data_IF_867850630781
#
_entry.id   IF_867850630781
#
_cell.length_a   1.000
_cell.length_b   1.000
_cell.length_c   1.000
_cell.angle_alpha   90.00
_cell.angle_beta   90.00
_cell.angle_gamma   90.00
#
_symmetry.space_group_name_H-M   'P 1'
#
loop_
_entity.id
_entity.type
_entity.pdbx_description
1 polymer ?
#
# COMPACT_ATOMS: atom_id res chain seq x y z
N UNK A 1 25.09 8.62 -4.71
CA UNK A 1 24.67 8.59 -2.93
C UNK A 1 24.73 7.24 -2.69
N UNK A 2 25.03 7.19 -1.80
CA UNK A 2 25.20 5.57 -0.94
C UNK A 2 24.41 5.66 -0.17
N UNK A 3 23.00 4.63 -0.43
CA UNK A 3 21.68 4.67 1.08
C UNK A 3 22.46 3.52 1.77
N UNK A 4 22.33 4.30 2.84
CA UNK A 4 22.64 3.36 4.33
C UNK A 4 21.60 2.53 4.64
N UNK A 5 21.59 1.25 5.46
CA UNK A 5 20.91 0.46 6.02
C UNK A 5 21.03 0.54 7.38
N UNK A 6 20.13 0.76 8.35
CA UNK A 6 20.16 0.51 9.86
C UNK A 6 18.99 -0.47 9.89
N UNK A 7 19.54 -1.41 11.18
CA UNK A 7 19.26 -2.16 11.38
C UNK A 7 18.26 -2.48 12.99
N UNK A 8 16.70 -2.00 13.01
CA UNK A 8 16.15 -1.52 13.77
C UNK A 8 16.19 -2.45 15.30
N UNK A 9 16.78 -3.80 14.91
CA UNK A 9 17.13 -4.82 16.18
C UNK A 9 17.81 -4.34 17.00
N UNK A 10 19.23 -4.15 16.24
CA UNK A 10 20.94 -4.32 16.71
C UNK A 10 21.09 -2.71 17.09
N UNK A 11 20.45 -2.18 16.11
CA UNK A 11 21.01 -0.21 16.37
C UNK A 11 19.68 0.58 16.72
N UNK A 12 19.03 -0.14 17.31
CA UNK A 12 17.80 0.52 17.73
C UNK A 12 17.43 1.85 17.98
N UNK A 13 18.74 2.44 19.06
CA UNK A 13 18.03 3.90 19.45
C UNK A 13 19.02 5.15 18.50
N UNK A 14 19.95 3.99 18.47
CA UNK A 14 20.68 4.93 17.54
C UNK A 14 20.21 5.14 15.90
N UNK A 15 20.08 3.98 15.41
CA UNK A 15 19.26 4.10 14.08
C UNK A 15 18.19 4.87 13.22
N UNK A 16 16.98 5.23 14.60
CA UNK A 16 16.19 6.01 14.91
C UNK A 16 16.20 7.67 14.41
N UNK A 17 17.18 7.73 15.71
CA UNK A 17 17.78 8.86 16.19
C UNK A 17 18.52 9.76 14.91
N UNK A 18 19.39 9.03 14.15
CA UNK A 18 20.22 9.45 13.00
C UNK A 18 19.16 9.54 11.88
N UNK A 19 18.24 8.64 11.77
CA UNK A 19 17.35 8.65 10.49
C UNK A 19 16.15 9.72 11.13
N UNK A 20 15.75 10.28 12.34
CA UNK A 20 14.44 11.44 12.55
C UNK A 20 15.54 12.77 12.06
N UNK A 21 16.98 12.92 12.28
CA UNK A 21 17.83 13.87 11.76
C UNK A 21 17.48 14.24 10.71
N UNK A 22 18.07 13.38 9.81
CA UNK A 22 18.19 12.59 8.45
C UNK A 22 16.44 13.55 7.35
N UNK A 23 15.38 13.02 8.64
CA UNK A 23 14.60 13.80 7.72
C UNK A 23 13.90 14.83 8.32
N UNK A 24 14.68 15.60 9.63
CA UNK A 24 14.36 16.48 10.01
C UNK A 24 14.91 17.74 8.87
N UNK A 25 16.16 17.42 8.48
CA UNK A 25 16.73 18.12 7.45
C UNK A 25 16.77 18.17 6.18
N UNK A 26 15.77 17.54 5.94
CA UNK A 26 15.34 17.65 4.31
C UNK A 26 15.57 16.00 3.46
N UNK A 27 16.07 15.26 4.42
CA UNK A 27 16.37 14.05 3.53
C UNK A 27 15.28 13.14 3.46
N UNK A 28 15.67 12.02 3.05
CA UNK A 28 15.02 10.62 2.27
C UNK A 28 15.38 9.30 2.98
N UNK A 29 14.44 8.72 4.11
CA UNK A 29 14.27 7.74 5.12
C UNK A 29 12.89 6.53 4.45
N UNK A 30 13.51 5.65 4.33
CA UNK A 30 12.86 4.21 3.96
C UNK A 30 12.51 3.83 5.07
N UNK A 31 11.08 3.42 6.08
CA UNK A 31 10.92 2.99 7.30
C UNK A 31 9.78 1.80 7.26
N UNK A 32 10.23 0.41 7.99
CA UNK A 32 8.60 -0.27 8.34
C UNK A 32 7.68 0.37 9.16
N UNK A 33 6.31 -0.43 8.43
CA UNK A 33 5.02 -0.30 8.92
C UNK A 33 4.45 -1.76 9.18
N UNK A 34 3.71 -1.94 10.01
CA UNK A 34 2.65 -2.62 9.86
C UNK A 34 2.09 -3.13 8.21
N UNK A 35 1.97 -2.02 7.28
CA UNK A 35 1.52 -2.25 5.96
C UNK A 35 2.10 -2.63 5.04
N UNK A 36 3.39 -1.55 4.86
CA UNK A 36 4.36 -1.84 3.68
C UNK A 36 5.51 -0.46 4.33
N UNK A 37 6.46 -0.93 3.63
CA UNK A 37 7.77 -0.04 3.52
C UNK A 37 6.72 1.43 3.19
N UNK A 38 7.37 2.43 4.09
CA UNK A 38 7.00 3.24 3.48
C UNK A 38 8.60 5.05 3.51
N UNK A 39 8.50 5.54 2.26
CA UNK A 39 9.84 6.70 2.45
C UNK A 39 9.34 8.02 2.41
N UNK A 40 9.86 8.43 3.68
CA UNK A 40 9.79 9.78 4.41
C UNK A 40 10.09 10.38 4.46
N UNK A 41 9.61 11.89 3.94
CA UNK A 41 10.71 13.16 4.66
C UNK A 41 9.45 14.23 5.03
N UNK A 42 10.04 14.82 6.03
CA UNK A 42 9.72 16.26 6.41
C UNK A 42 7.88 16.16 5.84
N UNK A 43 6.78 16.43 6.42
CA UNK A 43 5.93 16.48 6.01
C UNK A 43 5.02 18.11 6.07
N UNK A 44 6.31 18.84 6.77
CA UNK A 44 6.13 20.28 6.65
C UNK A 44 6.87 21.02 5.65
N UNK A 45 7.60 20.44 5.53
CA UNK A 45 8.95 21.17 4.45
C UNK A 45 8.11 20.58 3.01
N UNK A 46 7.43 21.55 1.99
CA UNK A 46 7.50 21.28 0.27
C UNK A 46 8.18 20.59 -0.24
N UNK A 47 9.66 20.90 0.07
CA UNK A 47 10.81 21.17 -0.74
C UNK A 47 10.95 19.56 -0.52
N UNK A 48 11.28 18.94 0.98
CA UNK A 48 11.74 17.66 0.92
C UNK A 48 10.30 16.63 0.78
N UNK A 49 9.44 16.80 0.79
CA UNK A 49 8.05 16.57 -0.14
C UNK A 49 8.42 15.95 -1.62
N UNK A 50 8.53 17.00 -2.09
CA UNK A 50 9.00 16.74 -3.44
C UNK A 50 10.35 15.84 -4.06
N UNK A 51 10.97 15.92 -3.10
CA UNK A 51 12.58 14.84 -3.52
C UNK A 51 12.00 13.46 -3.31
N UNK A 52 10.83 13.03 -2.92
CA UNK A 52 9.69 11.77 -2.42
C UNK A 52 9.60 11.68 -4.10
N UNK A 53 8.72 12.57 -4.51
CA UNK A 53 8.42 12.47 -6.30
C UNK A 53 9.51 11.72 -6.90
N UNK A 54 10.53 13.15 -6.81
CA UNK A 54 11.81 12.33 -8.03
C UNK A 54 12.35 11.22 -7.61
N UNK A 55 12.61 11.13 -6.04
CA UNK A 55 13.28 9.42 -6.30
C UNK A 55 12.28 8.34 -6.47
N UNK A 56 10.99 8.17 -6.55
CA UNK A 56 9.81 7.51 -7.02
C UNK A 56 10.38 7.69 -8.67
N UNK A 57 10.23 8.31 -8.90
CA UNK A 57 10.12 8.89 -10.48
C UNK A 57 8.46 8.91 -10.85
N UNK A 58 7.51 9.38 -9.91
CA UNK A 58 6.57 9.61 -9.45
C UNK A 58 5.64 11.11 -9.80
N UNK A 59 4.81 11.43 -10.85
CA UNK A 59 4.40 12.70 -10.70
C UNK A 59 3.71 12.79 -9.25
N UNK A 60 3.85 14.48 -9.33
CA UNK A 60 3.28 14.96 -8.09
C UNK A 60 1.79 15.33 -7.84
N UNK A 61 0.99 14.48 -8.56
CA UNK A 61 -0.64 15.27 -8.94
C UNK A 61 -1.14 13.71 -7.98
N UNK A 62 -0.93 13.36 -7.04
CA UNK A 62 -0.98 12.56 -6.03
C UNK A 62 -0.91 12.36 -4.86
N UNK A 63 -1.75 12.47 -3.70
CA UNK A 63 -1.36 13.19 -2.44
C UNK A 63 -0.79 12.35 -1.88
N UNK A 64 0.12 12.53 -0.54
CA UNK A 64 1.01 11.77 0.41
C UNK A 64 -0.43 11.10 1.43
N UNK A 65 0.28 10.48 2.62
CA UNK A 65 -0.07 10.37 3.88
C UNK A 65 0.84 11.08 4.94
N UNK A 66 0.71 11.73 5.44
CA UNK A 66 0.92 12.01 6.81
C UNK A 66 0.88 11.27 7.76
N UNK A 67 2.38 10.83 8.41
CA UNK A 67 2.35 9.84 9.75
C UNK A 67 2.46 10.46 11.20
N UNK A 68 1.98 10.00 11.86
CA UNK A 68 2.12 10.92 13.27
C UNK A 68 2.07 9.94 14.50
N UNK A 69 2.89 10.29 15.54
CA UNK A 69 3.21 9.62 16.46
C UNK A 69 2.09 9.50 17.56
N UNK A 70 1.41 10.14 17.99
CA UNK A 70 0.29 10.43 18.69
C UNK A 70 -0.80 11.01 18.26
N UNK A 71 -2.39 10.54 18.66
CA UNK A 71 -3.57 10.87 18.15
C UNK A 71 -4.12 13.00 18.06
N UNK A 72 -3.20 13.36 19.03
CA UNK A 72 -3.51 14.34 19.14
C UNK A 72 -2.44 15.59 18.00
N UNK A 73 -1.78 14.77 17.50
CA UNK A 73 -1.26 15.76 15.97
C UNK A 73 -1.77 16.10 15.22
N UNK A 74 -3.16 15.38 15.27
CA UNK A 74 -4.04 16.00 13.97
C UNK A 74 -4.95 17.30 14.51
N UNK A 75 -4.76 17.68 15.60
CA UNK A 75 -5.05 18.78 15.39
C UNK A 75 -4.22 19.89 15.40
N UNK A 76 -3.23 19.92 14.83
CA UNK A 76 -2.22 20.89 14.06
C UNK A 76 -2.25 20.40 12.79
N UNK A 77 -3.03 19.87 12.04
CA UNK A 77 -3.00 19.23 10.94
C UNK A 77 -3.96 19.30 9.68
N UNK A 78 -5.64 19.20 10.63
CA UNK A 78 -6.56 19.57 10.17
C UNK A 78 -7.41 20.80 10.82
N UNK A 79 -8.04 21.30 10.17
CA UNK A 79 -8.72 22.63 10.68
C UNK A 79 -9.35 22.42 11.98
N UNK A 80 -10.41 21.23 12.02
CA UNK A 80 -10.91 20.41 13.29
C UNK A 80 -10.91 19.29 13.26
N UNK A 81 -11.23 18.62 14.04
CA UNK A 81 -10.94 17.16 15.00
C UNK A 81 -12.54 16.61 14.86
N UNK A 82 -13.13 15.97 13.47
CA UNK A 82 -14.28 15.47 13.99
C UNK A 82 -14.60 14.41 14.75
N UNK A 83 -16.18 14.28 15.51
CA UNK A 83 -16.75 13.28 16.51
C UNK A 83 -15.89 11.55 16.09
N UNK A 84 -16.93 11.82 14.65
CA UNK A 84 -16.57 10.13 13.58
C UNK A 84 -14.50 10.01 13.49
N UNK A 85 -13.75 10.95 13.32
CA UNK A 85 -12.93 11.27 13.47
C UNK A 85 -11.90 10.05 14.90
N UNK A 86 -12.34 10.90 16.02
CA UNK A 86 -12.07 10.58 17.17
C UNK A 86 -12.68 9.49 17.43
N UNK A 87 -13.94 8.51 17.38
CA UNK A 87 -14.26 7.53 17.55
C UNK A 87 -13.00 6.51 16.50
N UNK A 88 -13.08 6.70 15.45
CA UNK A 88 -12.24 5.78 14.57
C UNK A 88 -10.77 5.57 15.43
N UNK A 89 -9.88 6.83 15.10
CA UNK A 89 -8.99 6.99 16.05
C UNK A 89 -8.65 6.32 17.27
N UNK A 90 -10.11 5.89 17.96
CA UNK A 90 -9.54 5.23 19.42
C UNK A 90 -9.99 3.77 19.62
N UNK A 91 -10.76 3.41 17.56
CA UNK A 91 -10.95 2.26 17.35
C UNK A 91 -9.84 1.16 17.16
N UNK A 92 -9.37 2.74 16.24
CA UNK A 92 -8.11 1.81 15.11
C UNK A 92 -6.57 2.12 15.19
N UNK A 93 -6.33 3.09 15.76
CA UNK A 93 -4.94 4.22 15.87
C UNK A 93 -4.52 3.95 17.60
N UNK A 94 -3.07 3.42 17.54
CA UNK A 94 -2.20 3.03 16.21
C UNK A 94 -2.60 1.24 15.04
N UNK A 95 -3.00 1.55 13.51
CA UNK A 95 -3.01 1.28 13.13
C UNK A 95 -3.19 1.40 11.69
N UNK A 96 -3.54 0.34 11.03
CA UNK A 96 -3.95 0.04 9.26
C UNK A 96 -5.17 0.82 8.60
N UNK A 97 -5.48 2.26 9.42
CA UNK A 97 -6.28 2.87 8.87
C UNK A 97 -5.55 4.76 8.89
N UNK A 98 -6.35 5.33 7.83
CA UNK A 98 -5.75 6.65 6.67
C UNK A 98 -7.14 7.46 7.22
N UNK A 99 -7.71 8.40 7.78
CA UNK A 99 -8.34 9.28 7.82
C UNK A 99 -7.35 10.37 7.14
N UNK A 100 -8.89 10.77 6.06
CA UNK A 100 -9.17 12.13 5.29
C UNK A 100 -9.93 13.11 5.50
N UNK A 101 -9.31 14.50 5.57
CA UNK A 101 -10.21 15.69 6.22
C UNK A 101 -9.77 16.82 5.83
N UNK A 102 -10.75 17.85 6.07
CA UNK A 102 -10.24 19.29 5.47
C UNK A 102 -8.28 20.04 6.47
N UNK A 103 -7.86 20.28 5.66
CA UNK A 103 -6.51 20.51 5.76
C UNK A 103 -6.32 21.78 6.77
N UNK A 104 -5.86 22.11 7.50
CA UNK A 104 -5.07 23.37 8.11
C UNK A 104 -4.07 23.99 7.40
N UNK A 105 -4.11 25.32 7.73
CA UNK A 105 -2.86 26.01 6.54
C UNK A 105 -1.33 25.49 6.84
N UNK A 106 -1.16 25.06 7.84
CA UNK A 106 0.46 24.93 8.11
C UNK A 106 0.92 23.34 6.96
N UNK A 107 -0.10 22.56 5.94
CA UNK A 107 0.17 21.12 5.23
C UNK A 107 0.64 22.08 3.89
N UNK A 108 1.66 21.56 3.09
CA UNK A 108 2.16 22.24 2.58
C UNK A 108 1.16 21.31 0.99
N UNK A 109 0.99 22.33 -0.03
CA UNK A 109 0.13 21.52 -1.27
C UNK A 109 0.92 20.30 -1.90
N UNK A 110 2.19 20.99 -1.72
CA UNK A 110 2.80 19.12 -2.15
C UNK A 110 2.41 17.68 -1.83
N UNK A 111 2.05 17.78 -0.55
CA UNK A 111 1.49 17.03 0.68
C UNK A 111 0.63 16.50 -0.07
N UNK A 112 -0.65 17.34 -0.50
CA UNK A 112 -1.77 17.19 -0.52
C UNK A 112 -2.20 17.14 -2.34
N UNK A 113 -1.11 17.37 -3.00
CA UNK A 113 -1.36 17.55 -4.52
C UNK A 113 -2.44 18.60 -4.96
N UNK A 114 -2.52 20.10 -3.92
CA UNK A 114 -3.17 21.17 -4.10
C UNK A 114 -4.76 20.79 -3.62
N UNK A 115 -4.86 19.34 -3.16
CA UNK A 115 -6.25 19.38 -2.71
C UNK A 115 -6.87 20.17 -0.89
N UNK A 116 -7.58 20.23 -0.88
CA UNK A 116 -7.69 20.88 0.53
C UNK A 116 -8.17 19.93 1.68
N UNK A 117 -7.77 18.80 1.24
CA UNK A 117 -7.72 17.68 2.49
C UNK A 117 -6.44 17.21 2.66
N UNK A 118 -6.25 16.52 3.70
CA UNK A 118 -4.76 15.58 3.98
C UNK A 118 -5.48 14.27 4.37
N UNK A 119 -4.46 13.44 4.07
CA UNK A 119 -4.49 12.09 4.87
C UNK A 119 -3.46 12.05 5.95
N UNK A 120 -4.28 11.95 6.97
CA UNK A 120 -3.12 11.19 8.45
C UNK A 120 -3.69 9.58 8.40
N UNK A 121 -2.54 9.31 9.06
CA UNK A 121 -2.78 8.00 9.94
C UNK A 121 -1.21 7.79 11.04
N UNK A 122 -1.61 6.91 11.94
CA UNK A 122 -0.43 6.87 13.34
C UNK A 122 -0.59 5.23 12.72
N UNK A 123 0.99 4.64 12.57
CA UNK A 123 1.00 3.63 12.16
C UNK A 123 1.48 2.51 13.61
N UNK A 124 0.79 0.90 13.00
CA UNK A 124 1.36 0.33 14.58
C UNK A 124 2.79 -0.12 14.23
N UNK A 125 3.64 0.68 14.39
CA UNK A 125 5.07 0.05 14.27
C UNK A 125 5.61 0.84 15.17
N UNK A 126 6.37 -0.03 15.93
CA UNK A 126 7.30 0.23 16.95
C UNK A 126 8.58 1.26 16.46
N UNK A 127 9.22 0.99 15.54
CA UNK A 127 10.25 1.76 14.77
C UNK A 127 9.96 2.62 13.99
N UNK A 128 8.61 2.65 13.04
CA UNK A 128 7.79 4.17 12.87
C UNK A 128 7.30 5.14 13.73
N UNK A 129 6.85 4.48 14.93
CA UNK A 129 6.69 5.69 15.87
C UNK A 129 8.03 6.18 16.42
N UNK A 130 8.89 5.85 16.90
CA UNK A 130 10.32 5.88 17.07
C UNK A 130 10.62 7.19 16.03
N UNK A 131 10.74 6.49 15.01
CA UNK A 131 10.92 7.80 14.04
C UNK A 131 10.77 8.80 14.09
N UNK A 132 9.53 8.78 13.76
CA UNK A 132 8.21 9.97 13.53
C UNK A 132 8.91 10.88 15.03
N UNK A 133 8.98 10.23 16.35
CA UNK A 133 9.02 10.86 17.46
C UNK A 133 10.55 12.00 17.49
N UNK A 134 11.54 11.13 16.93
CA UNK A 134 12.77 11.83 16.83
C UNK A 134 12.76 12.39 15.94
N UNK A 135 12.28 12.79 14.58
CA UNK A 135 11.82 13.67 13.68
C UNK A 135 11.50 14.83 13.95
N UNK A 136 10.62 14.78 15.29
CA UNK A 136 9.47 15.80 15.86
C UNK A 136 8.65 16.60 15.09
N UNK A 137 8.52 16.11 13.73
CA UNK A 137 7.63 16.80 12.86
C UNK A 137 6.84 15.44 11.91
N UNK A 138 5.87 15.59 11.81
CA UNK A 138 5.29 14.53 11.07
C UNK A 138 5.56 13.89 9.25
N UNK A 139 5.43 12.47 9.18
CA UNK A 139 6.33 12.50 8.32
C UNK A 139 5.36 12.18 7.18
N UNK A 140 5.97 12.74 5.60
CA UNK A 140 4.91 12.70 4.67
C UNK A 140 5.46 11.22 3.92
N UNK A 141 4.81 10.09 4.00
CA UNK A 141 5.25 8.83 3.18
C UNK A 141 4.11 8.05 2.33
N UNK A 142 4.51 8.01 1.16
CA UNK A 142 3.86 7.06 0.16
C UNK A 142 5.05 5.46 0.46
N UNK A 143 4.38 4.23 -0.20
CA UNK A 143 5.29 3.21 -0.33
C UNK A 143 6.66 3.40 -0.56
N UNK A 144 7.44 2.81 -0.16
CA UNK A 144 9.12 2.93 -0.48
C UNK A 144 9.21 1.88 -2.07
N UNK A 145 8.79 2.14 -3.14
CA UNK A 145 8.89 1.36 -4.19
C UNK A 145 9.13 2.51 -5.48
N UNK A 146 10.06 2.22 -6.64
CA UNK A 146 9.64 3.07 -7.97
C UNK A 146 8.35 3.34 -8.47
N UNK A 147 8.10 4.03 -8.81
CA UNK A 147 6.58 4.43 -9.02
C UNK A 147 6.09 3.20 -9.99
N UNK A 148 4.95 2.70 -9.76
CA UNK A 148 4.35 1.80 -10.65
C UNK A 148 4.44 0.25 -10.25
N UNK A 149 5.50 -0.35 -9.57
CA UNK A 149 5.99 -1.17 -9.18
C UNK A 149 4.78 -1.55 -7.58
N UNK A 150 5.04 -3.27 -7.77
CA UNK A 150 4.53 -3.92 -6.07
C UNK A 150 4.82 -2.94 -5.00
N UNK A 151 4.25 -2.70 -3.99
CA UNK A 151 4.50 -2.04 -2.98
C UNK A 151 5.93 -3.01 -1.82
N UNK A 152 6.56 -2.41 -1.38
CA UNK A 152 8.05 -3.01 -0.75
C UNK A 152 7.34 -3.47 0.93
N UNK A 153 7.11 -4.83 1.24
CA UNK A 153 6.94 -5.26 2.71
C UNK A 153 8.34 -5.87 3.14
N UNK A 154 9.25 -6.07 2.28
CA UNK A 154 10.78 -5.51 3.21
C UNK A 154 11.91 -4.74 2.92
N UNK A 155 13.04 -4.89 3.66
CA UNK A 155 14.05 -3.80 3.51
C UNK A 155 14.83 -4.03 1.98
N UNK A 156 15.17 -5.67 2.10
CA UNK A 156 15.17 -6.10 0.33
C UNK A 156 14.96 -5.41 -0.61
N UNK A 157 13.34 -5.20 -0.75
CA UNK A 157 12.29 -4.84 -1.55
C UNK A 157 13.02 -3.42 -1.85
N UNK A 158 12.80 -2.56 -0.67
CA UNK A 158 13.44 -1.61 -0.65
C UNK A 158 14.45 -0.94 -1.33
N UNK A 159 15.62 -1.75 -1.19
CA UNK A 159 17.04 -1.61 -1.50
C UNK A 159 16.89 -2.21 -2.67
N UNK A 160 16.35 -2.92 -3.01
CA UNK A 160 16.06 -3.16 -4.98
C UNK A 160 15.21 -2.34 -5.85
N UNK A 161 14.76 -0.92 -5.38
CA UNK A 161 14.28 0.14 -5.79
C UNK A 161 14.64 1.22 -5.57
N UNK A 162 15.15 1.33 -4.15
CA UNK A 162 15.77 2.97 -4.10
C UNK A 162 16.94 3.06 -3.65
N UNK A 163 18.00 1.97 -3.69
CA UNK A 163 19.36 2.14 -3.19
C UNK A 163 19.85 3.27 -4.49
N UNK A 164 20.71 4.35 -3.75
CA UNK A 164 21.78 5.45 -4.36
C UNK A 164 20.31 6.49 -4.53
N UNK A 165 19.16 6.67 -4.12
CA UNK A 165 18.80 7.35 -4.34
C UNK A 165 17.98 8.24 -3.17
N UNK A 166 18.45 7.49 -2.45
CA UNK A 166 17.35 7.92 -0.62
C UNK A 166 18.48 7.99 0.60
N UNK A 167 18.82 8.61 1.58
CA UNK A 167 19.55 8.33 2.59
C UNK A 167 19.77 7.32 2.77
N UNK A 168 18.65 6.60 3.63
CA UNK A 168 18.77 5.81 4.68
C UNK A 168 17.54 4.62 4.79
N UNK A 169 17.83 3.60 4.81
CA UNK A 169 16.82 2.43 5.04
C UNK A 169 16.65 1.96 6.37
N UNK A 170 15.59 1.92 7.01
CA UNK A 170 15.59 1.39 8.42
C UNK A 170 15.01 -0.26 8.17
N UNK A 171 15.58 -1.51 8.00
CA UNK A 171 15.15 -2.57 8.26
C UNK A 171 14.43 -3.25 9.71
N UNK A 172 13.34 -3.02 9.99
CA UNK A 172 12.70 -3.42 10.90
C UNK A 172 11.71 -4.87 10.55
N UNK A 173 12.23 -6.10 9.49
CA UNK A 173 11.77 -7.29 9.56
C UNK A 173 10.26 -6.85 8.17
N UNK A 174 10.00 -7.82 8.22
CA UNK A 174 8.47 -8.29 6.97
C UNK A 174 7.80 -7.64 7.88
N UNK A 175 6.88 -6.83 6.90
CA UNK A 175 5.66 -6.11 7.23
C UNK A 175 4.48 -7.30 7.46
N UNK A 176 3.43 -6.90 8.60
CA UNK A 176 2.49 -7.84 9.32
C UNK A 176 1.56 -7.95 8.19
N UNK A 177 0.75 -6.60 7.64
CA UNK A 177 -0.73 -6.89 6.80
C UNK A 177 -0.42 -6.50 5.27
N UNK A 178 0.57 -6.44 4.59
CA UNK A 178 1.36 -6.72 3.21
C UNK A 178 0.62 -5.66 2.48
N UNK A 179 -0.34 -5.14 2.53
CA UNK A 179 -0.96 -4.26 1.61
C UNK A 179 -1.10 -3.06 2.37
N UNK A 180 -1.18 -1.47 1.81
CA UNK A 180 -1.48 -0.29 2.12
C UNK A 180 -2.79 -0.21 3.04
N UNK A 181 -2.23 0.90 3.89
CA UNK A 181 -3.90 1.12 4.69
C UNK A 181 -4.97 1.06 3.79
N UNK A 182 -6.16 0.91 4.92
CA UNK A 182 -7.61 1.64 4.46
C UNK A 182 -7.77 2.88 4.32
N UNK A 183 -8.29 3.72 3.12
CA UNK A 183 -8.06 5.36 3.19
C UNK A 183 -10.17 5.45 3.22
N UNK A 184 -10.08 6.45 4.27
CA UNK A 184 -11.71 6.35 4.48
C UNK A 184 -11.50 8.37 4.52
N UNK A 185 -12.47 8.92 3.73
CA UNK A 185 -12.64 10.50 3.80
C UNK A 185 -13.58 10.66 4.90
N UNK A 186 -13.37 11.68 5.27
CA UNK A 186 -14.54 11.87 6.23
C UNK A 186 -15.10 13.80 6.04
N UNK A 187 -14.75 13.87 4.49
CA UNK A 187 -15.42 15.23 4.07
C UNK A 187 -16.94 14.32 3.37
N UNK A 188 -17.94 15.01 3.46
CA UNK A 188 -18.88 14.76 3.41
C UNK A 188 -19.50 13.31 3.58
N UNK A 189 -20.09 12.29 2.97
CA UNK A 189 -20.51 10.91 3.76
C UNK A 189 -19.56 10.23 3.71
N UNK A 190 -19.07 9.31 4.55
CA UNK A 190 -18.03 8.54 5.86
C UNK A 190 -17.84 7.29 4.17
N UNK A 191 -16.56 7.74 3.37
CA UNK A 191 -16.49 6.78 2.00
C UNK A 191 -15.02 6.37 2.16
N UNK A 192 -14.91 4.92 2.10
CA UNK A 192 -13.79 3.88 1.78
C UNK A 192 -12.90 4.54 -0.39
N UNK A 193 -12.27 4.88 -0.07
CA UNK A 193 -11.53 5.74 -1.39
C UNK A 193 -10.50 4.49 -1.41
N UNK A 194 -9.42 3.56 -0.49
CA UNK A 194 -8.85 2.64 -0.49
C UNK A 194 -9.10 1.48 0.07
N UNK A 195 -9.56 0.41 -0.30
CA UNK A 195 -10.02 -0.88 0.87
C UNK A 195 -8.50 -1.62 1.47
N UNK A 196 -8.32 -1.99 2.38
CA UNK A 196 -7.48 -2.40 3.51
C UNK A 196 -7.43 -3.50 4.33
N UNK A 197 -6.43 -3.28 5.50
CA UNK A 197 -6.58 -4.53 6.53
C UNK A 197 -8.04 -3.89 7.21
N UNK A 198 -8.27 -2.88 7.39
CA UNK A 198 -9.78 -2.12 8.03
C UNK A 198 -10.58 -2.37 7.03
N UNK A 199 -11.88 -3.07 7.35
CA UNK A 199 -13.02 -3.01 6.56
C UNK A 199 -13.95 -2.65 6.68
N UNK A 200 -14.94 -2.43 5.91
CA UNK A 200 -16.48 -1.46 5.84
C UNK A 200 -16.86 -2.14 6.90
N UNK A 201 -17.15 -3.20 7.36
CA UNK A 201 -18.53 -3.39 8.32
C UNK A 201 -17.32 -3.32 9.80
N UNK A 202 -16.43 -3.37 10.08
CA UNK A 202 -15.48 -2.76 10.77
C UNK A 202 -15.66 -0.93 11.17
N UNK A 203 -15.81 -0.55 10.27
CA UNK A 203 -15.66 0.97 10.41
C UNK A 203 -17.33 1.24 10.69
N UNK A 204 -18.07 0.70 10.25
CA UNK A 204 -19.57 0.60 10.26
C UNK A 204 -19.73 0.55 11.80
N UNK A 205 -19.52 -0.78 12.37
CA UNK A 205 -19.68 -0.67 13.95
C UNK A 205 -19.40 0.30 14.73
N UNK A 206 -18.30 1.28 14.30
CA UNK A 206 -17.82 2.14 14.50
C UNK A 206 -18.69 3.76 14.29
N UNK A 207 -18.90 4.34 13.13
CA UNK A 207 -19.37 5.24 12.63
C UNK A 207 -20.61 5.34 12.03
N UNK A 208 -21.30 4.07 12.00
CA UNK A 208 -22.41 3.97 11.28
C UNK A 208 -22.08 3.36 9.48
N UNK A 209 -23.30 3.72 8.81
CA UNK A 209 -22.90 3.33 7.19
C UNK A 209 -21.74 4.11 6.81
N UNK A 210 -21.18 3.38 6.01
CA UNK A 210 -19.69 3.76 4.98
C UNK A 210 -20.12 3.69 3.61
N UNK A 211 -20.04 4.00 2.81
CA UNK A 211 -19.69 4.32 1.51
C UNK A 211 -18.50 3.40 0.64
N UNK A 212 -18.16 2.72 -0.01
CA UNK A 212 -16.96 2.66 -1.20
C UNK A 212 -17.31 3.36 -2.45
N UNK A 213 -16.19 3.75 -2.47
CA UNK A 213 -16.26 4.55 -4.52
C UNK A 213 -15.89 3.65 -5.16
N UNK A 214 -16.88 4.18 -6.20
CA UNK A 214 -17.12 2.91 -7.21
C UNK A 214 -15.54 2.48 -7.94
N UNK A 215 -14.96 3.68 -7.72
CA UNK A 215 -13.03 3.88 -8.54
C UNK A 215 -12.34 2.30 -7.72
N UNK A 216 -13.08 1.99 -6.82
CA UNK A 216 -12.22 0.92 -5.69
C UNK A 216 -12.11 -0.34 -6.88
N UNK A 217 -12.85 -0.60 -8.02
CA UNK A 217 -12.75 -1.74 -8.69
C UNK A 217 -12.31 -1.52 -10.34
N UNK A 218 -12.62 -0.27 -10.25
CA UNK A 218 -12.99 0.48 -11.75
C UNK A 218 -11.31 1.26 -12.19
N UNK A 219 -10.95 1.10 -13.62
CA UNK A 219 -10.28 2.17 -13.72
C UNK A 219 -11.03 4.06 -13.16
N UNK A 220 -10.19 4.81 -12.89
CA UNK A 220 -10.56 6.20 -12.59
C UNK A 220 -10.82 6.47 -14.51
N UNK A 221 -12.30 7.12 -14.33
CA UNK A 221 -12.12 7.96 -15.90
C UNK A 221 -11.18 9.32 -15.88
N UNK A 222 -11.21 9.56 -17.63
CA UNK A 222 -10.19 10.60 -17.92
C UNK A 222 -10.70 11.74 -17.11
N UNK A 223 -11.69 12.05 -16.39
CA UNK A 223 -11.56 13.80 -15.79
C UNK A 223 -12.11 13.23 -14.43
N UNK A 224 -11.79 12.38 -13.64
CA UNK A 224 -11.80 11.79 -12.63
C UNK A 224 -10.65 12.32 -11.39
N UNK A 225 -10.40 12.72 -10.66
CA UNK A 225 -9.28 13.49 -9.99
C UNK A 225 -8.99 12.22 -8.65
N UNK A 226 -7.55 12.12 -8.26
CA UNK A 226 -7.20 10.87 -7.54
C UNK A 226 -7.61 11.26 -6.07
N UNK A 227 -8.61 11.43 -5.23
CA UNK A 227 -8.61 11.77 -4.32
C UNK A 227 -8.17 10.88 -2.75
N UNK A 228 -7.28 9.92 -3.41
CA UNK A 228 -6.21 8.80 -2.40
C UNK A 228 -4.87 8.75 -3.61
N UNK A 229 -3.49 7.94 -2.54
CA UNK A 229 -2.66 7.41 -3.10
C UNK A 229 -3.32 6.22 -3.79
N UNK A 230 -2.56 5.75 -5.19
CA UNK A 230 -2.98 4.55 -5.78
C UNK A 230 -4.52 4.44 -6.78
N UNK A 231 -4.81 5.60 -6.94
CA UNK A 231 -6.48 5.45 -7.85
C UNK A 231 -6.02 6.03 -9.06
N UNK A 232 -5.26 6.55 -9.25
CA UNK A 232 -4.85 6.91 -10.96
C UNK A 232 -3.95 6.27 -11.93
N UNK A 233 -2.21 5.76 -11.85
CA UNK A 233 -1.84 5.22 -12.83
C UNK A 233 -2.03 4.21 -12.44
N UNK A 234 -1.15 3.28 -13.36
CA UNK A 234 -0.84 1.93 -13.26
C UNK A 234 -0.44 1.43 -12.03
N UNK A 235 -0.81 0.75 -11.29
CA UNK A 235 0.03 0.84 -9.78
C UNK A 235 0.35 -0.71 -9.72
N UNK A 236 1.06 -1.36 -8.72
CA UNK A 236 1.45 -2.57 -7.98
C UNK A 236 2.01 -3.66 -9.39
N UNK A 237 2.13 -2.95 -11.00
CA UNK A 237 2.29 -3.87 -11.63
C UNK A 237 3.86 -4.71 -11.77
N UNK A 238 4.01 -5.64 -11.99
CA UNK A 238 5.19 -6.57 -11.96
C UNK A 238 5.95 -6.21 -13.24
N UNK A 239 6.55 -6.31 -13.81
CA UNK A 239 7.89 -6.62 -15.37
C UNK A 239 7.44 -8.18 -15.57
N UNK A 240 6.22 -8.63 -15.75
CA UNK A 240 5.25 -9.29 -16.44
C UNK A 240 4.09 -9.28 -16.63
N UNK A 241 3.21 -9.62 -17.43
CA UNK A 241 1.74 -9.61 -17.65
C UNK A 241 1.09 -10.78 -16.36
N UNK A 242 0.04 -10.13 -15.91
CA UNK A 242 -0.58 -10.46 -14.87
C UNK A 242 -2.55 -10.66 -15.14
N UNK A 243 -3.03 -11.66 -15.01
CA UNK A 243 -4.31 -12.31 -15.69
C UNK A 243 -4.75 -12.59 -14.42
N UNK A 244 -6.58 -12.13 -13.93
CA UNK A 244 -6.97 -12.18 -13.04
C UNK A 244 -7.93 -13.21 -13.14
N UNK A 245 -8.00 -14.34 -12.63
CA UNK A 245 -9.26 -15.66 -13.24
C UNK A 245 -10.69 -15.37 -11.98
N UNK A 246 -11.98 -14.92 -12.37
CA UNK A 246 -12.98 -14.92 -11.56
C UNK A 246 -14.13 -16.14 -11.75
N UNK A 247 -14.33 -16.18 -10.21
CA UNK A 247 -15.71 -17.16 -10.15
C UNK A 247 -15.54 -18.16 -9.01
N UNK A 248 -16.15 -19.24 -9.17
CA UNK A 248 -15.86 -20.21 -8.10
C UNK A 248 -14.52 -20.97 -8.39
N UNK A 249 -14.23 -21.38 -6.98
CA UNK A 249 -12.91 -21.69 -7.17
C UNK A 249 -12.39 -23.03 -7.71
N UNK A 250 -13.41 -24.25 -8.33
CA UNK A 250 -13.30 -24.99 -9.79
C UNK A 250 -12.86 -24.31 -10.76
N UNK A 251 -13.76 -23.33 -11.30
CA UNK A 251 -14.15 -22.43 -12.25
C UNK A 251 -12.80 -21.68 -12.49
N UNK A 252 -12.20 -20.80 -11.07
CA UNK A 252 -11.23 -20.43 -11.66
C UNK A 252 -9.84 -21.22 -12.02
N UNK A 253 -9.70 -22.30 -11.28
CA UNK A 253 -8.79 -23.27 -11.80
C UNK A 253 -8.64 -23.97 -12.78
N UNK A 254 -10.10 -24.52 -13.27
CA UNK A 254 -10.46 -24.37 -14.91
C UNK A 254 -9.91 -23.76 -15.84
N UNK A 255 -10.29 -22.87 -15.54
CA UNK A 255 -9.66 -21.42 -16.43
C UNK A 255 -8.53 -21.25 -16.50
N UNK A 256 -7.65 -20.89 -15.25
CA UNK A 256 -6.06 -21.18 -15.24
C UNK A 256 -5.31 -21.83 -15.93
N UNK A 257 -6.09 -23.30 -15.28
CA UNK A 257 -5.21 -24.57 -16.29
C UNK A 257 -5.17 -24.71 -17.66
N UNK A 258 -6.33 -24.10 -18.51
CA UNK A 258 -6.36 -23.90 -20.16
C UNK A 258 -5.85 -22.83 -20.51
N UNK A 259 -5.63 -21.43 -19.71
CA UNK A 259 -4.76 -20.65 -20.21
C UNK A 259 -3.44 -20.46 -19.86
N UNK A 260 -2.85 -21.35 -18.74
CA UNK A 260 -1.31 -21.51 -18.67
C UNK A 260 -1.18 -22.76 -19.31
N UNK A 261 -1.89 -24.18 -20.10
CA UNK A 261 -1.45 -24.78 -21.18
C UNK A 261 -0.92 -24.07 -22.49
N UNK A 262 -1.83 -22.85 -22.73
CA UNK A 262 -2.37 -22.48 -23.89
C UNK A 262 -1.27 -21.40 -23.75
N UNK A 263 -1.06 -20.95 -23.21
CA UNK A 263 0.52 -19.59 -22.83
C UNK A 263 1.77 -20.44 -22.92
N UNK A 264 1.86 -21.85 -22.91
CA UNK A 264 3.11 -22.70 -22.43
C UNK A 264 3.30 -23.12 -24.24
N UNK A 265 2.45 -23.92 -24.68
CA UNK A 265 2.03 -24.19 -26.00
C UNK A 265 2.76 -23.06 -27.13
N UNK A 266 2.73 -21.57 -26.35
CA UNK A 266 3.18 -20.02 -27.11
C UNK A 266 4.75 -19.89 -26.87
N UNK A 267 5.34 -20.67 -26.11
CA UNK A 267 6.52 -20.71 -25.36
C UNK A 267 6.89 -19.30 -24.54
N UNK A 268 5.85 -19.33 -23.97
CA UNK A 268 5.61 -18.75 -22.57
C UNK A 268 5.84 -19.02 -20.97
N UNK A 269 6.63 -18.59 -20.32
CA UNK A 269 7.22 -18.97 -19.14
C UNK A 269 5.92 -18.53 -18.30
N UNK A 270 5.04 -19.36 -17.46
CA UNK A 270 4.01 -18.98 -16.56
C UNK A 270 4.13 -19.17 -15.35
N UNK A 271 3.76 -18.56 -14.25
CA UNK A 271 3.49 -18.71 -12.92
C UNK A 271 1.84 -18.86 -12.32
N UNK A 272 1.72 -19.52 -11.55
CA UNK A 272 -0.08 -19.44 -10.92
C UNK A 272 0.35 -18.85 -9.72
N UNK A 273 -0.62 -18.03 -9.08
CA UNK A 273 -0.88 -17.52 -8.14
C UNK A 273 -1.59 -18.15 -7.48
N UNK A 274 -1.86 -19.52 -6.52
CA UNK A 274 -2.68 -20.15 -6.29
C UNK A 274 -3.41 -19.83 -4.76
N UNK A 275 -4.16 -20.24 -4.24
CA UNK A 275 -4.89 -20.67 -3.04
C UNK A 275 -5.00 -21.85 -2.31
N UNK A 276 -5.21 -22.05 -0.92
CA UNK A 276 -4.88 -23.14 -0.39
C UNK A 276 -5.86 -24.70 -0.89
N UNK A 277 -7.03 -23.56 -1.51
CA UNK A 277 -8.09 -24.97 -1.57
C UNK A 277 -8.37 -25.21 -3.34
N UNK A 278 -7.49 -24.67 -4.33
CA UNK A 278 -6.87 -25.07 -5.44
C UNK A 278 -6.07 -25.66 -5.87
N UNK A 279 -4.49 -25.90 -4.79
CA UNK A 279 -3.50 -25.96 -4.55
C UNK A 279 -3.16 -27.72 -5.29
N UNK A 280 -4.19 -28.28 -5.13
CA UNK A 280 -4.21 -29.85 -6.08
C UNK A 280 -4.41 -29.73 -7.41
N UNK A 281 -4.88 -28.91 -8.30
CA UNK A 281 -5.43 -28.81 -9.34
C UNK A 281 -4.37 -27.94 -9.96
N UNK A 282 -3.41 -27.23 -9.40
CA UNK A 282 -2.14 -26.99 -10.80
C UNK A 282 -1.08 -27.90 -10.33
N UNK A 283 -1.24 -29.02 -9.95
CA UNK A 283 -0.42 -30.07 -10.39
C UNK A 283 0.49 -30.62 -11.63
N UNK A 284 1.87 -30.20 -11.45
CA UNK A 284 2.87 -30.28 -12.70
C UNK A 284 2.94 -28.82 -12.99
N UNK A 285 2.42 -28.05 -13.18
CA UNK A 285 2.75 -26.51 -13.20
C UNK A 285 3.20 -25.75 -12.34
N UNK A 286 3.93 -24.70 -12.58
CA UNK A 286 4.46 -23.72 -11.70
C UNK A 286 3.77 -22.95 -10.85
N UNK A 287 3.37 -23.02 -9.43
CA UNK A 287 2.11 -22.76 -8.73
C UNK A 287 3.17 -22.23 -7.10
N UNK A 288 2.58 -21.13 -7.18
CA UNK A 288 3.22 -20.62 -5.40
C UNK A 288 1.84 -20.03 -4.68
N UNK A 289 1.30 -20.96 -3.56
CA UNK A 289 0.22 -20.90 -3.14
C UNK A 289 0.68 -19.62 -2.38
N UNK A 290 -0.24 -18.21 -2.24
CA UNK A 290 -0.15 -17.19 -1.45
C UNK A 290 -0.83 -17.25 -0.26
N UNK A 291 -1.50 -18.13 -0.17
CA UNK A 291 -2.55 -17.97 1.22
C UNK A 291 -3.88 -18.77 0.80
N UNK A 292 -4.64 -18.47 1.93
CA UNK A 292 -5.57 -19.82 2.17
C UNK A 292 -7.05 -18.36 1.59
N UNK A 293 -7.76 -19.00 0.93
CA UNK A 293 -9.21 -18.44 0.55
C UNK A 293 -10.49 -17.81 1.61
N UNK A 294 -10.01 -18.07 2.29
CA UNK A 294 -10.84 -18.31 3.69
C UNK A 294 -10.79 -17.21 4.85
N UNK A 295 -9.52 -17.19 4.67
CA UNK A 295 -8.65 -16.34 5.16
C UNK A 295 -7.89 -15.67 4.59
N UNK A 296 -8.54 -14.04 3.99
CA UNK A 296 -7.65 -13.12 3.11
C UNK A 296 -6.94 -12.70 3.27
N UNK A 297 -6.52 -11.87 4.89
CA UNK A 297 -5.16 -11.69 5.40
C UNK A 297 -4.29 -12.34 5.31
N UNK A 298 -4.19 -13.41 4.49
CA UNK A 298 -3.18 -14.44 4.11
C UNK A 298 -2.31 -14.09 2.95
N UNK A 299 -3.60 -13.86 1.99
CA UNK A 299 -3.46 -13.65 0.79
C UNK A 299 -2.65 -12.20 0.61
N UNK A 300 -3.21 -10.89 1.61
CA UNK A 300 -2.91 -9.41 1.29
C UNK A 300 -1.33 -9.88 1.90
N UNK A 301 -0.81 -10.67 2.90
CA UNK A 301 0.33 -10.32 3.67
C UNK A 301 1.34 -11.28 2.34
N UNK A 302 1.07 -11.78 1.32
CA UNK A 302 1.93 -12.08 0.22
C UNK A 302 2.03 -11.88 -0.79
N UNK A 303 0.72 -11.34 -1.00
CA UNK A 303 0.28 -10.41 -2.17
C UNK A 303 1.53 -9.95 -3.43
N UNK A 304 2.00 -8.56 -2.28
CA UNK A 304 3.29 -7.87 -3.16
C UNK A 304 4.39 -8.86 -3.45
N UNK A 305 4.58 -9.34 -1.88
CA UNK A 305 5.96 -10.26 -2.11
C UNK A 305 6.14 -11.24 -3.05
N UNK A 306 4.80 -12.31 -3.06
CA UNK A 306 4.84 -13.08 -4.53
C UNK A 306 5.12 -12.23 -6.19
N UNK A 307 4.61 -11.07 -6.20
CA UNK A 307 4.57 -10.34 -7.60
C UNK A 307 6.42 -10.04 -7.82
N UNK A 308 6.48 -9.06 -6.78
CA UNK A 308 7.98 -8.84 -6.75
C UNK A 308 8.82 -10.41 -7.14
N UNK A 309 8.51 -11.45 -6.14
CA UNK A 309 9.17 -12.57 -6.59
C UNK A 309 9.63 -13.51 -7.55
N UNK A 310 8.69 -13.21 -8.63
CA UNK A 310 8.47 -13.27 -10.08
C UNK A 310 8.68 -12.22 -11.07
N UNK A 311 8.94 -11.35 -10.43
CA UNK A 311 8.69 -10.22 -11.74
C UNK A 311 10.16 -9.91 -12.39
N UNK A 312 9.80 -10.32 -13.93
CA UNK A 312 10.82 -10.14 -14.69
C UNK A 312 11.69 -11.81 -14.98
N UNK A 313 10.68 -12.37 -13.94
CA UNK A 313 11.23 -13.83 -14.26
C UNK A 313 10.56 -14.94 -15.20
N UNK A 314 9.16 -14.68 -15.41
CA UNK A 314 7.77 -15.25 -15.92
C UNK A 314 7.57 -14.42 -16.98
N UNK A 315 7.17 -14.53 -18.10
CA UNK A 315 6.09 -13.63 -18.99
C UNK A 315 4.76 -13.36 -18.52
N UNK A 316 4.05 -14.61 -17.81
CA UNK A 316 2.79 -14.60 -17.70
C UNK A 316 2.64 -14.78 -16.18
N UNK A 317 1.80 -14.01 -15.52
CA UNK A 317 1.28 -14.45 -13.73
C UNK A 317 -0.18 -14.28 -13.79
N UNK A 318 -0.64 -15.80 -13.72
CA UNK A 318 -2.07 -16.18 -13.39
C UNK A 318 -2.69 -16.41 -12.32
N UNK A 319 -3.34 -15.37 -11.67
CA UNK A 319 -3.61 -15.12 -10.40
C UNK A 319 -5.02 -15.46 -10.24
N UNK A 320 -5.30 -15.82 -9.03
CA UNK A 320 -6.99 -15.81 -8.21
C UNK A 320 -7.28 -15.04 -7.49
N UNK A 321 -8.69 -14.92 -8.24
CA UNK A 321 -9.54 -13.73 -7.73
C UNK A 321 -10.35 -14.62 -6.56
N UNK A 322 -10.82 -13.86 -5.46
CA UNK A 322 -11.44 -14.07 -4.87
C UNK A 322 -12.88 -13.48 -4.51
N UNK A 323 -13.65 -13.66 -3.26
CA UNK A 323 -14.81 -12.51 -3.07
C UNK A 323 -14.41 -11.32 -2.78
N UNK A 324 -15.26 -10.42 -3.49
CA UNK A 324 -14.90 -9.14 -3.49
C UNK A 324 -16.01 -7.91 -2.08
N UNK A 325 -15.90 -9.13 -0.42
CA UNK A 325 -16.30 -9.09 0.82
C UNK A 325 -15.31 -8.71 1.76
N UNK A 326 -15.35 -8.12 3.03
CA UNK A 326 -14.05 -7.97 4.09
C UNK A 326 -12.93 -7.17 3.43
N UNK A 327 -11.92 -8.53 3.77
CA UNK A 327 -10.18 -8.25 3.18
C UNK A 327 -10.29 -8.38 1.83
N UNK A 328 -11.03 -9.37 1.18
CA UNK A 328 -11.20 -9.92 -0.16
C UNK A 328 -11.45 -8.82 -0.98
N UNK A 329 -11.94 -7.33 -0.66
CA UNK A 329 -12.21 -6.46 -1.63
C UNK A 329 -10.76 -5.78 -1.46
N UNK A 330 -10.09 -5.78 -0.29
CA UNK A 330 -8.21 -5.48 -0.53
C UNK A 330 -7.97 -6.24 -1.42
N UNK A 331 -7.61 -7.55 -1.57
CA UNK A 331 -6.97 -8.62 -2.75
C UNK A 331 -7.31 -7.94 -3.65
N UNK A 332 -8.66 -8.36 -3.76
CA UNK A 332 -9.06 -7.26 -5.71
C UNK A 332 -8.78 -6.50 -6.05
N UNK A 333 -8.66 -5.27 -4.82
CA UNK A 333 -8.36 -4.08 -5.42
C UNK A 333 -6.91 -3.92 -6.07
N UNK A 334 -6.15 -4.49 -5.35
CA UNK A 334 -4.65 -4.59 -5.45
C UNK A 334 -4.33 -5.21 -6.57
N UNK A 335 -4.59 -6.90 -6.99
CA UNK A 335 -4.47 -7.55 -8.06
C UNK A 335 -5.04 -6.81 -9.67
N UNK A 336 -6.00 -6.29 -9.33
CA UNK A 336 -6.89 -5.89 -10.46
C UNK A 336 -6.11 -5.18 -10.84
N UNK A 337 -5.92 -4.13 -10.11
CA UNK A 337 -4.58 -2.60 -10.54
C UNK A 337 -3.28 -3.41 -11.00
N UNK A 338 -2.87 -4.50 -10.66
CA UNK A 338 -1.12 -5.14 -10.65
C UNK A 338 -1.54 -5.84 -12.38
N UNK A 339 -2.99 -6.27 -12.72
CA UNK A 339 -2.98 -6.33 -13.89
C UNK A 339 -3.57 -5.70 -14.98
N UNK A 340 -3.94 -4.75 -14.62
CA UNK A 340 -4.17 -3.37 -15.34
C UNK A 340 -5.60 -3.65 -15.80
N UNK A 341 -6.73 -4.25 -14.97
CA UNK A 341 -8.05 -5.12 -15.72
C UNK A 341 -8.26 -5.97 -16.24
N UNK A 342 -6.77 -7.04 -16.61
CA UNK A 342 -7.24 -8.04 -17.19
C UNK A 342 -7.66 -9.01 -16.59
N UNK A 343 -8.82 -9.40 -16.93
CA UNK A 343 -9.57 -10.47 -16.32
C UNK A 343 -10.06 -11.62 -17.08
N UNK A 344 -10.57 -12.49 -16.34
CA UNK A 344 -10.56 -14.26 -17.52
C UNK A 344 -11.65 -14.41 -17.11
N UNK A 345 -12.83 -14.52 -17.44
CA UNK A 345 -14.43 -14.98 -16.36
C UNK A 345 -15.02 -16.65 -17.12
N UNK A 346 -14.58 -16.45 -18.19
CA UNK A 346 -15.15 -17.62 -19.44
C UNK A 346 -14.67 -19.08 -18.89
#
# INVERSE_FOLDING_TARGET
>A
MTTVLYNAVTQKENGTNVCGRIIKDGGLVAFPTETVYGLGANGLDGEAVSRIFEAKGRPADNPLILHVAKKSDVKALWRHVPDEARRLMDAFWPGPLTLIFVKSDIVPDEVTAGLDTVAVRMPEHKTALALIRAAGVPIAAPSANLSGRPSPTTAEHVLADMDGRIDAVIDGGPCRVGVESTVLTLVGKPTILRPGGITREMLEQVIGPVEVSPAVLRPLGENETAASPGMKHKHYAPDCEVVVAVGSPRKIASIICREYEIAECMGKTCMILGTEQTRSCYRGMNCDIIGDRDEPASLLRELFAALRRHSGKVDIIFAEGVPEDAQGLAYMNRILRAAGFNVVSR
#
